data_IF_514307608042
#
_entry.id   IF_514307608042
#
_cell.length_a   1.000
_cell.length_b   1.000
_cell.length_c   1.000
_cell.angle_alpha   90.00
_cell.angle_beta   90.00
_cell.angle_gamma   90.00
#
_symmetry.space_group_name_H-M   'P 1'
#
loop_
_entity.id
_entity.type
_entity.pdbx_description
1 polymer ?
#
# COMPACT_ATOMS: atom_id res chain seq x y z
N UNK A 1 22.09 11.72 -1.80
CA UNK A 1 22.23 13.00 -2.48
C UNK A 1 21.28 14.39 -1.32
N UNK A 2 21.62 15.41 -1.67
CA UNK A 2 20.96 16.44 -0.57
C UNK A 2 19.53 16.86 -1.36
N UNK A 3 17.83 16.96 -0.41
CA UNK A 3 16.94 17.54 -1.08
C UNK A 3 17.50 18.71 -1.97
N UNK A 4 18.15 19.78 -1.69
CA UNK A 4 18.11 20.86 -2.69
C UNK A 4 18.55 19.99 -4.13
N UNK A 5 19.81 19.34 -4.45
CA UNK A 5 20.27 18.96 -5.19
C UNK A 5 19.02 17.70 -6.05
N UNK A 6 18.18 16.65 -5.35
CA UNK A 6 16.70 15.89 -5.85
C UNK A 6 15.73 17.11 -6.72
N UNK A 7 16.32 18.50 -5.58
CA UNK A 7 14.89 19.41 -6.51
C UNK A 7 15.42 20.15 -7.66
N UNK A 8 16.63 19.92 -7.91
CA UNK A 8 17.28 20.68 -9.36
C UNK A 8 16.94 19.29 -10.57
N UNK A 9 16.59 18.21 -10.50
CA UNK A 9 16.18 17.59 -11.18
C UNK A 9 14.82 17.79 -12.15
N UNK A 10 15.02 17.46 -12.84
CA UNK A 10 14.02 17.42 -14.28
C UNK A 10 13.18 16.05 -14.39
N UNK A 11 12.31 15.68 -14.07
CA UNK A 11 11.35 14.94 -13.92
C UNK A 11 10.49 14.15 -15.24
N UNK A 12 10.99 15.28 -16.27
CA UNK A 12 10.14 15.10 -17.34
C UNK A 12 8.92 16.87 -17.49
N UNK A 13 9.24 16.83 -18.49
CA UNK A 13 7.93 18.32 -18.86
C UNK A 13 8.48 19.44 -18.20
N UNK A 14 9.73 19.49 -17.07
CA UNK A 14 10.08 20.48 -16.70
C UNK A 14 9.34 20.22 -15.18
N UNK A 15 8.99 19.00 -14.69
CA UNK A 15 8.17 19.21 -13.48
C UNK A 15 9.34 18.20 -12.43
N UNK A 16 9.12 18.65 -11.19
CA UNK A 16 10.75 18.31 -10.53
C UNK A 16 9.97 17.25 -9.31
N UNK A 17 10.33 16.40 -8.57
CA UNK A 17 10.62 15.62 -7.45
C UNK A 17 9.96 16.53 -6.11
N UNK A 18 8.43 16.47 -5.92
CA UNK A 18 7.55 16.64 -4.36
C UNK A 18 8.38 16.30 -3.50
N UNK A 19 7.88 17.05 -2.38
CA UNK A 19 8.35 16.39 -1.13
C UNK A 19 7.08 15.61 -0.71
N UNK A 20 6.21 14.77 0.10
CA UNK A 20 5.43 14.35 1.04
C UNK A 20 4.64 15.47 1.67
N UNK A 21 5.26 16.61 2.22
CA UNK A 21 4.67 17.46 2.36
C UNK A 21 4.33 18.39 1.81
N UNK A 22 4.77 18.72 0.73
CA UNK A 22 4.59 19.54 -0.83
C UNK A 22 3.39 19.06 -1.64
N UNK A 23 3.26 18.19 -1.78
CA UNK A 23 2.39 16.78 -2.28
C UNK A 23 1.30 16.70 -0.93
N UNK A 24 1.16 16.53 -0.33
CA UNK A 24 0.05 16.56 1.01
C UNK A 24 -0.73 17.98 0.71
N UNK A 25 0.24 19.12 0.82
CA UNK A 25 -0.66 21.03 1.09
C UNK A 25 -1.10 20.91 -0.16
N UNK A 26 -0.74 19.86 -1.59
CA UNK A 26 -1.17 20.29 -2.82
C UNK A 26 -2.44 19.82 -2.83
N UNK A 27 -2.93 18.28 -2.48
CA UNK A 27 -3.97 17.52 -2.61
C UNK A 27 -5.31 17.52 -1.37
N UNK A 28 -4.70 17.88 -0.33
CA UNK A 28 -5.82 17.65 1.36
C UNK A 28 -7.03 17.58 1.18
N UNK A 29 -7.72 17.98 -0.51
CA UNK A 29 -9.30 17.83 -0.42
C UNK A 29 -9.48 17.22 -1.80
N UNK A 30 -10.14 15.51 -1.21
CA UNK A 30 -11.39 14.70 -1.85
C UNK A 30 -10.27 13.84 -2.20
N UNK A 31 -8.63 13.16 -1.83
CA UNK A 31 -8.41 12.51 -2.12
C UNK A 31 -7.73 12.06 -0.96
N UNK A 32 -8.09 10.46 -0.99
CA UNK A 32 -7.24 9.58 -0.43
C UNK A 32 -5.77 8.94 -0.87
N UNK A 33 -4.93 8.70 0.10
CA UNK A 33 -3.66 8.08 -0.37
C UNK A 33 -3.47 6.94 0.19
N UNK A 34 -2.28 6.10 -0.88
CA UNK A 34 -2.12 5.03 -0.76
C UNK A 34 -0.17 4.84 -1.01
N UNK A 35 -0.25 5.29 0.59
CA UNK A 35 1.71 5.66 0.87
C UNK A 35 2.61 4.37 0.63
N UNK A 36 3.91 4.29 -0.16
CA UNK A 36 4.28 2.48 0.18
C UNK A 36 5.97 3.09 0.83
N UNK A 37 5.80 2.53 2.24
CA UNK A 37 7.12 2.50 2.27
C UNK A 37 8.23 1.63 1.71
N UNK A 38 8.90 2.34 1.64
CA UNK A 38 10.43 1.03 0.66
C UNK A 38 11.29 1.01 1.45
N UNK A 39 12.14 1.64 2.50
CA UNK A 39 12.61 1.39 3.15
C UNK A 39 12.27 1.08 4.69
N UNK A 40 13.71 0.82 5.51
CA UNK A 40 13.45 0.07 7.23
C UNK A 40 13.42 1.78 7.52
N UNK A 41 12.81 2.20 8.91
CA UNK A 41 13.13 3.23 9.68
C UNK A 41 12.57 4.16 9.33
N UNK A 42 11.74 4.39 8.43
CA UNK A 42 11.34 5.95 7.97
C UNK A 42 9.70 6.10 8.49
N UNK A 43 8.85 5.12 8.95
CA UNK A 43 7.77 4.87 8.87
C UNK A 43 7.19 5.90 9.98
N UNK A 44 8.34 6.04 11.44
CA UNK A 44 7.11 6.89 12.17
C UNK A 44 7.63 8.36 11.90
N UNK A 45 8.64 9.11 11.57
CA UNK A 45 8.49 10.16 10.16
C UNK A 45 7.54 10.62 9.19
N UNK A 46 7.04 9.54 8.36
CA UNK A 46 6.21 9.15 7.94
C UNK A 46 5.03 9.49 8.15
N UNK A 47 4.74 8.49 9.07
CA UNK A 47 3.32 8.71 9.72
C UNK A 47 2.51 10.27 10.39
N UNK A 48 4.51 10.41 11.43
CA UNK A 48 4.35 12.03 11.87
C UNK A 48 3.86 13.32 10.30
N UNK A 49 4.16 13.18 9.01
CA UNK A 49 3.69 14.23 8.03
C UNK A 49 2.29 13.97 7.91
N UNK A 50 2.21 12.68 7.55
CA UNK A 50 0.50 12.69 7.38
C UNK A 50 -0.26 13.23 8.65
N UNK A 51 0.01 12.83 9.89
CA UNK A 51 -0.45 12.99 11.22
C UNK A 51 -0.74 14.67 11.19
N UNK A 52 0.17 15.46 10.88
CA UNK A 52 0.65 16.76 10.61
C UNK A 52 -0.07 17.45 9.91
N UNK A 53 -0.30 17.12 8.83
CA UNK A 53 -1.53 16.81 7.71
C UNK A 53 -2.76 16.87 8.14
N UNK A 54 -3.22 16.05 9.24
CA UNK A 54 -4.50 15.40 9.41
C UNK A 54 -5.10 14.72 8.53
N UNK A 55 -4.33 13.90 7.88
CA UNK A 55 -4.35 12.90 6.62
C UNK A 55 -4.43 11.56 6.73
N UNK A 56 -4.11 10.87 8.05
CA UNK A 56 -4.23 9.89 8.58
C UNK A 56 -5.64 9.13 7.82
N UNK A 57 -6.33 9.29 8.17
CA UNK A 57 -7.61 9.01 8.18
C UNK A 57 -8.03 8.41 6.61
N UNK A 58 -7.72 9.19 5.50
CA UNK A 58 -7.26 9.32 4.29
C UNK A 58 -6.70 8.55 3.74
N UNK A 59 -5.63 7.66 4.76
CA UNK A 59 -4.37 7.15 4.19
C UNK A 59 -4.32 5.69 4.47
N UNK A 60 -3.51 4.86 3.31
CA UNK A 60 -3.27 3.31 3.90
C UNK A 60 -1.80 3.25 3.49
N UNK A 61 -1.24 3.06 4.58
CA UNK A 61 0.73 2.62 4.49
C UNK A 61 0.22 1.23 3.80
N UNK A 62 1.36 0.81 2.93
CA UNK A 62 1.54 -0.11 2.20
C UNK A 62 3.19 -0.65 1.97
N UNK A 63 3.50 -2.09 2.22
CA UNK A 63 4.83 -2.40 2.15
C UNK A 63 4.99 -3.79 1.82
N UNK A 64 5.91 -3.95 1.73
CA UNK A 64 7.05 -5.57 1.06
C UNK A 64 6.93 -6.19 2.66
N UNK A 65 7.87 -4.78 3.77
CA UNK A 65 8.43 -5.28 4.87
C UNK A 65 6.83 -5.10 6.00
N UNK A 66 6.21 -6.40 6.18
CA UNK A 66 5.04 -6.25 6.96
C UNK A 66 5.23 -5.66 8.31
N UNK A 67 6.26 -6.19 8.86
CA UNK A 67 7.41 -5.63 9.92
C UNK A 67 7.01 -4.03 10.44
N UNK A 68 7.46 -3.59 9.41
CA UNK A 68 7.49 -1.92 9.26
C UNK A 68 6.42 -1.43 9.79
N UNK A 69 5.28 -1.52 9.19
CA UNK A 69 3.72 -1.61 9.22
C UNK A 69 3.06 -1.82 10.31
N UNK A 70 3.29 -3.09 11.18
CA UNK A 70 3.04 -3.61 12.46
C UNK A 70 3.86 -2.70 13.25
N UNK A 71 5.01 -1.99 13.60
CA UNK A 71 5.83 -1.52 14.55
C UNK A 71 4.96 0.37 14.91
N UNK A 72 4.11 0.58 14.32
CA UNK A 72 3.52 2.09 14.11
C UNK A 72 1.75 1.49 14.83
N UNK A 73 1.52 0.25 15.22
CA UNK A 73 0.02 -0.23 15.62
C UNK A 73 -0.38 0.47 16.89
N UNK A 74 0.49 -0.03 17.34
CA UNK A 74 0.47 0.22 18.62
C UNK A 74 0.00 1.96 19.60
N UNK A 75 0.87 2.84 18.79
CA UNK A 75 0.94 4.18 18.69
C UNK A 75 -0.61 4.63 17.75
N UNK A 76 -0.87 4.17 16.70
CA UNK A 76 -1.84 4.44 15.52
C UNK A 76 -2.77 3.43 15.21
N UNK A 77 -3.66 2.65 16.34
CA UNK A 77 -4.32 1.54 15.90
C UNK A 77 -5.41 1.92 14.94
N UNK A 78 -5.76 3.13 14.28
CA UNK A 78 -6.68 3.33 13.31
C UNK A 78 -6.50 3.49 12.16
N UNK A 79 -4.94 3.47 12.51
CA UNK A 79 -4.11 3.63 10.74
C UNK A 79 -4.55 2.76 9.90
N UNK A 80 -5.01 2.68 8.95
CA UNK A 80 -5.04 1.38 7.76
C UNK A 80 -4.01 0.95 7.50
N UNK A 81 -3.03 0.18 7.20
CA UNK A 81 -2.29 -0.29 6.43
C UNK A 81 -2.60 -1.74 6.00
N UNK A 82 -1.86 -1.88 4.57
CA UNK A 82 -2.12 -2.80 3.82
C UNK A 82 -0.94 -3.62 3.40
N UNK A 83 -0.39 -5.14 3.25
CA UNK A 83 0.15 -5.91 2.60
C UNK A 83 0.30 -5.83 1.62
N UNK A 84 1.42 -5.77 0.80
CA UNK A 84 1.84 -5.59 -0.42
C UNK A 84 2.75 -7.09 -0.27
N UNK A 85 2.04 -8.19 -1.38
CA UNK A 85 2.65 -9.88 -1.55
C UNK A 85 3.49 -9.83 -2.50
N UNK A 86 5.10 -10.68 -2.46
CA UNK A 86 5.86 -10.70 -3.28
C UNK A 86 5.08 -11.24 -4.47
N UNK A 87 5.46 -10.87 -5.80
CA UNK A 87 5.16 -11.52 -7.06
C UNK A 87 6.16 -12.72 -7.94
N UNK A 88 7.26 -12.36 -7.15
CA UNK A 88 8.03 -13.08 -7.89
C UNK A 88 7.89 -15.02 -7.46
N UNK A 89 8.60 -15.94 -8.27
CA UNK A 89 8.85 -17.23 -7.93
C UNK A 89 8.45 -17.75 -7.15
N UNK A 90 7.51 -18.34 -7.04
CA UNK A 90 7.32 -19.29 -5.54
C UNK A 90 5.31 -18.60 -4.86
N UNK A 91 4.99 -17.60 -5.62
CA UNK A 91 3.56 -17.75 -5.82
C UNK A 91 2.80 -19.15 -5.38
N UNK A 92 1.72 -19.44 -4.55
CA UNK A 92 1.63 -20.59 -4.07
C UNK A 92 0.37 -20.88 -5.07
N UNK A 93 0.84 -22.12 -5.84
CA UNK A 93 0.02 -23.03 -6.74
C UNK A 93 -1.38 -23.33 -5.94
N UNK A 94 -1.37 -23.96 -4.94
CA UNK A 94 -1.96 -24.32 -4.00
C UNK A 94 -3.06 -23.38 -2.84
N UNK A 95 -4.58 -23.58 -3.53
CA UNK A 95 -5.15 -23.17 -2.45
C UNK A 95 -5.03 -23.21 -0.76
N UNK A 96 -4.50 -24.24 -0.03
CA UNK A 96 -4.06 -23.74 1.37
C UNK A 96 -3.21 -23.05 1.61
N UNK A 97 -2.10 -22.82 0.81
CA UNK A 97 -1.48 -21.55 1.19
C UNK A 97 -1.80 -20.56 0.74
N UNK A 98 -2.71 -20.33 -0.20
CA UNK A 98 -3.07 -19.09 -0.46
C UNK A 98 -3.81 -18.54 0.65
N UNK A 99 -5.02 -19.56 1.21
CA UNK A 99 -5.79 -19.38 2.56
C UNK A 99 -4.97 -19.23 3.65
N UNK A 100 -3.50 -19.62 3.56
CA UNK A 100 -2.65 -19.01 5.10
C UNK A 100 -2.59 -17.45 4.91
N UNK A 101 -2.22 -17.20 3.60
CA UNK A 101 -1.29 -15.85 3.37
C UNK A 101 -3.02 -15.17 3.74
N UNK A 102 -4.10 -15.15 3.53
CA UNK A 102 -5.50 -14.34 3.99
C UNK A 102 -5.67 -14.67 5.41
N UNK A 103 -5.05 -15.31 5.66
CA UNK A 103 -5.28 -15.86 7.47
C UNK A 103 -4.16 -14.92 8.23
N UNK A 104 -3.20 -15.05 7.77
CA UNK A 104 -2.07 -14.31 8.57
C UNK A 104 -2.21 -12.92 8.07
N UNK A 105 -2.73 -12.47 7.35
CA UNK A 105 -2.87 -10.42 7.10
C UNK A 105 -3.72 -10.23 7.89
N UNK A 106 -5.04 -11.69 8.22
CA UNK A 106 -6.43 -11.44 9.12
C UNK A 106 -5.66 -11.00 10.32
N UNK A 107 -4.59 -12.42 10.82
CA UNK A 107 -4.68 -12.46 12.30
C UNK A 107 -3.73 -10.85 12.24
N UNK A 108 -3.06 -10.35 11.72
CA UNK A 108 -2.10 -8.80 11.78
C UNK A 108 -2.81 -7.82 11.63
N UNK A 109 -4.97 -8.06 11.50
CA UNK A 109 -5.30 -6.50 11.21
C UNK A 109 -5.25 -5.71 10.10
N UNK A 110 -4.64 -6.32 9.18
CA UNK A 110 -4.57 -5.47 7.64
C UNK A 110 -5.82 -5.15 7.41
N UNK A 111 -5.78 -4.20 7.24
CA UNK A 111 -6.60 -3.30 6.13
C UNK A 111 -7.26 -4.17 4.98
N UNK A 112 -6.03 -4.35 4.09
CA UNK A 112 -5.76 -4.61 2.57
C UNK A 112 -4.79 -5.97 2.56
N UNK A 113 -4.84 -6.40 1.21
CA UNK A 113 -4.00 -7.12 0.65
C UNK A 113 -3.68 -6.24 -1.12
N UNK A 114 -2.60 -5.99 -1.19
CA UNK A 114 -1.86 -5.68 -2.45
C UNK A 114 -0.94 -6.74 -3.16
N UNK A 115 -1.48 -6.73 -4.25
CA UNK A 115 -0.86 -8.35 -5.23
C UNK A 115 -1.15 -8.40 -6.71
N UNK A 116 0.25 -8.91 -7.07
CA UNK A 116 -0.47 -8.96 -8.23
C UNK A 116 -1.41 -9.94 -9.64
N UNK A 117 -1.98 -8.74 -10.08
CA UNK A 117 -3.30 -8.94 -11.09
C UNK A 117 -3.41 -10.76 -10.96
N UNK A 118 -2.41 -11.03 -11.88
CA UNK A 118 -2.22 -12.72 -12.27
C UNK A 118 -2.42 -13.97 -10.93
N UNK A 119 -2.31 -13.15 -9.86
CA UNK A 119 -2.36 -14.30 -8.63
C UNK A 119 -3.78 -14.35 -7.93
N UNK A 120 -4.46 -13.38 -8.30
CA UNK A 120 -6.03 -13.40 -7.63
C UNK A 120 -6.55 -14.51 -8.59
N UNK A 121 -7.96 -15.25 -7.84
CA UNK A 121 -9.14 -15.32 -8.73
C UNK A 121 -10.44 -15.36 -7.79
N UNK A 122 -11.55 -15.93 -8.23
CA UNK A 122 -12.93 -15.70 -7.65
C UNK A 122 -12.63 -15.99 -6.45
N UNK A 123 -12.11 -17.43 -5.64
CA UNK A 123 -12.08 -17.65 -4.81
C UNK A 123 -11.33 -17.25 -3.60
N UNK A 124 -10.15 -16.26 -4.20
CA UNK A 124 -9.32 -15.35 -3.25
C UNK A 124 -9.84 -14.48 -2.90
N UNK A 125 -10.55 -13.69 -3.92
CA UNK A 125 -11.51 -12.47 -3.69
C UNK A 125 -12.49 -12.66 -2.49
N UNK A 126 -13.14 -14.14 -3.01
CA UNK A 126 -14.33 -14.17 -2.25
C UNK A 126 -13.68 -14.56 -0.51
N UNK A 127 -12.68 -14.91 -0.52
CA UNK A 127 -12.22 -15.51 1.09
C UNK A 127 -11.82 -14.37 1.57
N UNK A 128 -11.28 -13.65 0.83
CA UNK A 128 -10.46 -12.41 1.76
C UNK A 128 -11.64 -11.39 1.85
N UNK A 129 -12.61 -11.49 1.08
CA UNK A 129 -14.01 -10.46 1.46
C UNK A 129 -14.84 -10.74 2.91
N UNK A 130 -14.86 -11.91 2.69
CA UNK A 130 -15.32 -12.87 4.19
C UNK A 130 -14.44 -12.60 5.63
N UNK A 131 -13.74 -12.05 5.04
CA UNK A 131 -12.89 -11.60 6.33
C UNK A 131 -12.52 -10.01 6.67
N UNK A 132 -13.42 -9.03 5.53
CA UNK A 132 -13.65 -8.02 5.86
C UNK A 132 -12.12 -7.26 4.91
N UNK A 133 -11.42 -8.26 4.55
CA UNK A 133 -10.10 -7.47 3.87
C UNK A 133 -10.22 -6.85 2.26
N UNK A 134 -10.01 -5.84 2.18
CA UNK A 134 -9.95 -5.46 1.24
C UNK A 134 -8.68 -5.75 -0.24
N UNK A 135 -9.03 -6.11 -1.25
CA UNK A 135 -7.91 -6.18 -2.61
C UNK A 135 -7.60 -5.18 -2.99
N UNK A 136 -5.88 -4.58 -3.56
CA UNK A 136 -5.45 -3.83 -4.29
C UNK A 136 -5.02 -4.46 -5.50
N UNK A 137 -5.45 -4.91 -6.72
CA UNK A 137 -4.04 -5.86 -7.77
C UNK A 137 -3.55 -4.70 -8.27
N UNK A 138 -2.51 -5.28 -8.27
CA UNK A 138 -1.49 -4.23 -9.38
C UNK A 138 -0.76 -5.04 -10.11
N UNK A 139 -0.35 -4.71 -11.37
CA UNK A 139 -0.43 -3.99 -12.19
C UNK A 139 -1.40 -3.97 -13.26
N UNK A 140 -2.25 -3.02 -13.38
CA UNK A 140 -3.54 -3.20 -14.77
C UNK A 140 -3.54 -2.14 -15.14
N UNK A 141 -3.10 -1.69 -16.64
CA UNK A 141 -2.63 -1.29 -17.34
C UNK A 141 -3.30 -1.42 -18.72
N UNK A 142 -4.80 -1.78 -18.75
CA UNK A 142 -5.17 -2.37 -19.46
C UNK A 142 -6.96 -2.47 -19.44
N UNK A 143 -7.77 -1.88 -20.60
CA UNK A 143 -9.16 -2.54 -20.07
C UNK A 143 -9.62 -3.84 -20.05
N UNK A 144 -9.25 -4.63 -20.82
CA UNK A 144 -9.29 -6.28 -20.78
C UNK A 144 -8.66 -6.70 -19.48
N UNK A 145 -7.72 -6.08 -18.84
CA UNK A 145 -7.63 -6.21 -17.30
C UNK A 145 -8.19 -5.76 -16.25
N UNK A 146 -8.84 -4.71 -16.54
CA UNK A 146 -9.95 -4.40 -15.45
C UNK A 146 -10.89 -5.20 -15.09
N UNK A 147 -11.57 -5.21 -17.19
CA UNK A 147 -12.96 -6.30 -16.95
C UNK A 147 -12.36 -7.55 -16.31
N UNK A 148 -11.44 -8.12 -15.77
CA UNK A 148 -11.18 -9.31 -15.30
C UNK A 148 -11.44 -9.43 -13.59
N UNK A 149 -11.31 -8.30 -13.20
CA UNK A 149 -11.09 -8.17 -11.40
C UNK A 149 -12.28 -6.97 -11.08
N UNK A 150 -13.15 -6.52 -12.08
CA UNK A 150 -14.20 -6.23 -11.33
C UNK A 150 -15.21 -6.68 -11.67
#
# INVERSE_FOLDING_TARGET
>A
MSLKKIKLLDVGEGEKVPTLQELLEHTKKGINYMCKIKVKGIIDEVVKIFDDAKMLDSTILISFKHHELLKIRDIYPNLKIGAIIPSKLGWPTNWFMKKQIITKINNNQFYAINLFHRLINKNFIKNAHEKNLRIFPWIINSKKKMEKVI
#
